data_IF_794270758718
#
_entry.id   IF_794270758718
#
_cell.length_a   1.000
_cell.length_b   1.000
_cell.length_c   1.000
_cell.angle_alpha   90.00
_cell.angle_beta   90.00
_cell.angle_gamma   90.00
#
_symmetry.space_group_name_H-M   'P 1'
#
loop_
_entity.id
_entity.type
_entity.pdbx_description
1 polymer ?
#
# COMPACT_ATOMS: atom_id res chain seq x y z
N UNK A 1 33.67 -37.12 44.66
CA UNK A 1 35.40 -36.41 45.08
C UNK A 1 35.90 -36.18 43.81
N UNK A 2 37.41 -35.27 44.31
CA UNK A 2 36.89 -33.82 44.80
C UNK A 2 37.99 -33.03 43.44
N UNK A 3 37.40 -31.72 42.98
CA UNK A 3 38.11 -30.45 43.63
C UNK A 3 37.93 -29.47 42.46
N UNK A 4 36.78 -28.12 42.83
CA UNK A 4 37.05 -27.22 44.10
C UNK A 4 37.72 -25.89 43.65
N UNK A 5 37.16 -25.38 43.95
CA UNK A 5 38.13 -23.74 43.71
C UNK A 5 37.82 -22.96 42.83
N UNK A 6 37.39 -21.83 42.30
CA UNK A 6 36.93 -20.44 43.05
C UNK A 6 38.00 -19.89 43.28
N UNK A 7 37.96 -18.17 42.53
CA UNK A 7 38.61 -17.10 43.09
C UNK A 7 37.75 -16.17 42.39
N UNK A 8 36.32 -15.33 43.20
CA UNK A 8 36.79 -14.13 44.37
C UNK A 8 37.21 -12.89 43.52
N UNK A 9 35.97 -11.85 43.08
CA UNK A 9 35.27 -10.96 44.09
C UNK A 9 35.99 -9.89 44.20
N UNK A 10 35.32 -9.08 43.66
CA UNK A 10 35.73 -7.03 43.97
C UNK A 10 34.38 -6.31 43.16
N UNK A 11 33.44 -5.74 43.72
CA UNK A 11 33.59 -4.63 44.97
C UNK A 11 34.12 -3.31 44.09
N UNK A 12 33.77 -2.48 43.78
CA UNK A 12 32.32 -1.20 44.61
C UNK A 12 32.29 -0.42 43.99
N UNK A 13 30.56 -0.05 44.10
CA UNK A 13 30.08 1.46 44.07
C UNK A 13 31.45 2.49 44.19
N UNK A 14 31.17 3.65 43.61
CA UNK A 14 29.89 4.87 43.71
C UNK A 14 30.57 6.06 42.73
N UNK A 15 29.66 6.43 42.20
CA UNK A 15 29.58 8.00 42.12
C UNK A 15 27.83 8.33 41.93
N UNK A 16 27.24 8.66 43.11
CA UNK A 16 26.22 9.41 42.83
C UNK A 16 26.70 10.81 41.76
N UNK A 17 25.88 11.80 41.10
CA UNK A 17 25.28 13.02 40.43
C UNK A 17 24.15 13.47 40.71
N UNK A 18 23.88 13.27 41.85
CA UNK A 18 22.37 14.64 42.20
C UNK A 18 22.09 15.37 41.24
N UNK A 19 21.52 16.40 40.60
CA UNK A 19 20.93 17.54 40.10
C UNK A 19 19.42 17.25 39.82
N UNK A 20 18.58 17.68 40.73
CA UNK A 20 17.12 17.90 39.92
C UNK A 20 16.97 19.48 39.90
N UNK A 21 16.24 19.71 38.42
CA UNK A 21 15.86 21.40 39.15
C UNK A 21 14.57 21.45 37.33
N UNK A 22 13.53 21.94 37.38
CA UNK A 22 12.64 21.37 36.54
C UNK A 22 12.70 22.92 35.33
N UNK A 23 12.47 22.47 34.34
CA UNK A 23 11.06 23.18 33.66
C UNK A 23 10.82 22.70 32.26
N UNK A 24 9.34 22.97 32.91
CA UNK A 24 8.44 22.45 31.67
C UNK A 24 8.41 23.61 30.93
N UNK A 25 8.87 22.89 29.69
CA UNK A 25 8.60 23.38 28.48
C UNK A 25 7.16 22.26 28.15
N UNK A 26 6.49 22.65 27.90
CA UNK A 26 5.32 22.07 27.21
C UNK A 26 6.01 22.24 25.37
N UNK A 27 5.74 20.84 25.19
CA UNK A 27 6.23 20.75 24.25
C UNK A 27 5.17 21.32 23.22
N UNK A 28 5.43 22.15 22.26
CA UNK A 28 4.64 23.08 21.27
C UNK A 28 4.51 21.52 20.73
N UNK A 29 2.99 20.87 20.50
CA UNK A 29 2.81 19.72 18.99
C UNK A 29 2.61 20.37 17.79
N UNK A 30 4.21 20.15 17.52
CA UNK A 30 4.28 20.36 16.32
C UNK A 30 3.88 19.36 15.52
N UNK A 31 2.47 19.10 14.65
CA UNK A 31 2.27 18.19 14.12
C UNK A 31 3.21 18.03 13.31
N UNK A 32 3.22 16.49 12.98
CA UNK A 32 4.55 15.85 11.99
C UNK A 32 3.71 16.31 10.57
N UNK A 33 3.80 17.60 10.08
CA UNK A 33 3.63 17.23 8.52
C UNK A 33 3.94 15.74 8.08
N UNK A 34 3.32 14.91 8.02
CA UNK A 34 3.72 13.62 6.89
C UNK A 34 4.41 13.57 6.15
N UNK A 35 5.45 13.90 5.73
CA UNK A 35 6.46 14.29 4.93
C UNK A 35 5.69 13.03 3.40
N UNK A 36 5.43 13.53 2.39
CA UNK A 36 5.28 12.44 1.32
C UNK A 36 6.52 11.54 1.16
N UNK A 37 5.85 10.16 1.64
CA UNK A 37 6.89 9.13 1.69
C UNK A 37 8.04 9.54 0.53
N UNK A 38 9.27 9.05 0.13
CA UNK A 38 9.93 9.79 -1.05
C UNK A 38 9.81 8.64 -2.19
N UNK A 39 9.30 9.51 -3.23
CA UNK A 39 9.33 8.41 -4.08
C UNK A 39 10.12 6.90 -4.33
N UNK A 40 9.25 5.89 -4.56
CA UNK A 40 10.52 5.14 -4.82
C UNK A 40 11.13 5.36 -6.45
N UNK A 41 12.16 5.73 -6.52
CA UNK A 41 12.80 5.76 -7.79
C UNK A 41 12.77 4.48 -8.72
N UNK A 42 12.20 3.88 -9.07
CA UNK A 42 11.96 2.61 -9.57
C UNK A 42 11.41 3.47 -10.65
N UNK A 43 11.72 3.27 -11.70
CA UNK A 43 10.64 3.56 -13.18
C UNK A 43 10.17 2.04 -13.87
N UNK A 44 8.70 2.94 -13.52
CA UNK A 44 8.13 1.51 -13.65
C UNK A 44 7.00 1.09 -12.58
N UNK A 45 7.11 1.65 -11.29
CA UNK A 45 6.44 1.52 -10.25
C UNK A 45 5.96 2.37 -9.27
N UNK A 46 5.23 2.63 -8.51
CA UNK A 46 4.87 3.48 -7.78
C UNK A 46 3.91 2.48 -6.10
N UNK A 47 3.79 3.12 -5.11
CA UNK A 47 3.19 2.86 -3.70
C UNK A 47 2.07 3.63 -3.61
N UNK A 48 0.81 2.90 -3.07
CA UNK A 48 -0.25 3.76 -2.80
C UNK A 48 -1.01 3.13 -1.26
N UNK A 49 -1.13 3.64 -0.47
CA UNK A 49 -1.58 3.54 1.02
C UNK A 49 -3.29 3.29 0.63
N UNK A 50 -3.18 1.80 0.40
CA UNK A 50 -5.02 1.28 0.27
C UNK A 50 -4.89 -0.58 0.07
N UNK A 51 -5.53 -0.90 0.24
CA UNK A 51 -6.13 -2.07 0.06
C UNK A 51 -5.84 -2.62 -1.41
N UNK A 52 -5.31 -4.11 -1.55
CA UNK A 52 -4.73 -4.55 -3.32
C UNK A 52 -6.23 -4.71 -3.74
N UNK A 53 -7.08 -4.89 -2.74
CA UNK A 53 -8.36 -5.53 -4.43
C UNK A 53 -8.97 -4.10 -4.56
N UNK A 54 -9.29 -3.28 -3.62
CA UNK A 54 -9.57 -1.43 -3.89
C UNK A 54 -9.06 -1.13 -4.70
N UNK A 55 -7.43 -1.48 -4.89
CA UNK A 55 -6.65 -0.97 -5.60
C UNK A 55 -6.43 -1.49 -7.40
N UNK A 56 -6.58 -3.32 -6.77
CA UNK A 56 -7.14 -3.76 -8.45
C UNK A 56 -8.42 -3.63 -8.80
N UNK A 57 -9.45 -3.03 -8.68
CA UNK A 57 -10.58 -2.74 -9.32
C UNK A 57 -10.39 -1.22 -9.88
N UNK A 58 -10.16 -0.57 -8.72
CA UNK A 58 -9.96 0.84 -8.95
C UNK A 58 -9.10 1.06 -10.43
N UNK A 59 -8.24 0.60 -10.62
CA UNK A 59 -7.42 -0.22 -11.44
C UNK A 59 -7.86 -0.32 -12.97
N UNK A 60 -8.53 -1.53 -12.68
CA UNK A 60 -9.87 -2.17 -14.11
C UNK A 60 -10.52 -0.80 -14.35
N UNK A 61 -11.34 -0.34 -13.51
CA UNK A 61 -12.63 0.35 -13.84
C UNK A 61 -11.54 2.47 -14.51
N UNK A 62 -10.06 2.78 -13.74
CA UNK A 62 -9.61 3.28 -15.31
C UNK A 62 -9.45 3.09 -16.51
N UNK A 63 -8.58 1.36 -16.62
CA UNK A 63 -8.44 0.97 -17.68
C UNK A 63 -9.61 1.03 -18.59
N UNK A 64 -10.15 0.55 -18.48
CA UNK A 64 -11.85 0.58 -19.41
C UNK A 64 -12.50 1.62 -19.38
N UNK A 65 -12.40 2.97 -18.97
CA UNK A 65 -12.58 4.38 -19.11
C UNK A 65 -11.36 5.11 -19.92
N UNK A 66 -10.05 4.71 -19.76
CA UNK A 66 -9.01 5.45 -20.12
C UNK A 66 -9.02 5.20 -22.45
N UNK A 67 -9.14 6.35 -22.85
CA UNK A 67 -9.18 6.70 -24.16
C UNK A 67 -7.86 5.70 -24.77
N UNK A 68 -7.76 4.92 -25.99
CA UNK A 68 -6.41 4.36 -25.98
C UNK A 68 -5.88 3.38 -25.41
N UNK A 69 -6.51 2.17 -24.20
CA UNK A 69 -6.36 1.77 -23.62
C UNK A 69 -6.88 0.35 -24.47
N UNK A 70 -6.69 -0.60 -24.68
CA UNK A 70 -7.16 -1.76 -25.27
C UNK A 70 -7.34 -2.96 -23.75
N UNK A 71 -8.15 -3.62 -23.20
CA UNK A 71 -8.20 -4.25 -22.00
C UNK A 71 -8.15 -5.65 -22.67
N UNK A 72 -6.88 -6.27 -22.40
CA UNK A 72 -6.75 -7.75 -23.15
C UNK A 72 -7.49 -8.73 -22.21
N UNK A 73 -7.32 -8.71 -20.79
CA UNK A 73 -7.93 -9.75 -20.13
C UNK A 73 -7.49 -9.91 -18.53
N UNK A 74 -7.53 -10.08 -17.70
CA UNK A 74 -7.56 -10.02 -16.03
C UNK A 74 -7.09 -11.16 -14.99
N UNK A 75 -6.19 -11.25 -14.56
CA UNK A 75 -6.16 -12.36 -13.71
C UNK A 75 -6.04 -12.24 -12.18
N UNK A 76 -7.53 -12.51 -11.26
CA UNK A 76 -7.12 -12.21 -10.28
C UNK A 76 -6.62 -12.88 -9.35
N UNK A 77 -6.03 -14.65 -8.77
CA UNK A 77 -5.10 -14.78 -8.16
C UNK A 77 -3.75 -14.21 -8.37
N UNK A 78 -3.60 -13.69 -9.69
CA UNK A 78 -1.84 -13.00 -10.11
C UNK A 78 -2.13 -11.31 -10.25
N UNK A 79 -2.98 -10.59 -9.31
CA UNK A 79 -3.10 -9.40 -9.19
C UNK A 79 -2.70 -8.52 -10.55
N UNK A 80 -2.97 -9.27 -11.66
CA UNK A 80 -2.46 -8.50 -13.37
C UNK A 80 -3.71 -7.86 -14.01
N UNK A 81 -3.64 -7.12 -14.87
CA UNK A 81 -4.47 -7.08 -15.96
C UNK A 81 -2.86 -7.06 -17.08
N UNK A 82 -3.74 -7.59 -18.04
CA UNK A 82 -2.65 -7.24 -19.74
C UNK A 82 -3.86 -6.01 -20.13
N UNK A 83 -2.79 -5.32 -20.61
CA UNK A 83 -3.39 -4.30 -21.28
C UNK A 83 -2.28 -3.35 -22.57
N UNK A 84 -3.32 -3.18 -23.38
CA UNK A 84 -1.97 -2.51 -24.64
C UNK A 84 -2.43 -0.82 -24.24
N UNK A 85 -1.63 0.11 -24.08
CA UNK A 85 -1.81 1.50 -24.49
C UNK A 85 -0.79 1.94 -25.66
N UNK A 86 -1.28 2.80 -26.69
CA UNK A 86 -1.27 3.30 -27.78
C UNK A 86 -0.38 2.56 -28.37
N UNK A 87 -0.50 0.91 -28.60
CA UNK A 87 0.14 0.09 -29.61
C UNK A 87 1.23 -0.86 -28.22
N UNK A 88 1.58 -0.52 -27.15
CA UNK A 88 2.82 -1.12 -26.17
C UNK A 88 1.58 -1.98 -25.40
N UNK A 89 1.87 -3.19 -25.36
CA UNK A 89 1.30 -4.48 -24.40
C UNK A 89 2.58 -4.61 -23.04
N UNK A 90 1.46 -4.65 -22.00
CA UNK A 90 2.07 -4.58 -20.90
C UNK A 90 1.64 -5.50 -19.92
N UNK A 91 1.97 -5.49 -18.77
CA UNK A 91 1.20 -6.39 -17.13
C UNK A 91 1.07 -5.10 -16.76
N UNK A 92 0.20 -4.67 -16.04
CA UNK A 92 -0.08 -3.75 -15.00
C UNK A 92 -0.42 -4.82 -13.65
N UNK A 93 0.73 -4.78 -12.60
CA UNK A 93 -0.05 -5.53 -11.05
C UNK A 93 0.16 -4.63 -10.39
N UNK A 94 -0.67 -5.01 -9.15
CA UNK A 94 -1.28 -4.46 -7.77
C UNK A 94 -0.75 -5.54 -6.91
N UNK A 95 0.46 -5.71 -5.92
CA UNK A 95 1.05 -6.45 -5.25
C UNK A 95 0.87 -5.64 -3.93
N UNK A 96 -0.04 -6.29 -2.93
CA UNK A 96 0.43 -6.06 -1.71
C UNK A 96 1.62 -6.00 -1.25
N UNK A 97 1.96 -4.41 -0.57
CA UNK A 97 3.41 -4.75 0.08
C UNK A 97 3.48 -5.03 2.03
N UNK A 98 4.40 -5.38 2.49
CA UNK A 98 4.31 -5.95 4.04
C UNK A 98 4.77 -4.77 4.65
N UNK A 99 4.18 -4.26 6.12
CA UNK A 99 4.29 -3.82 7.24
C UNK A 99 5.89 -3.40 7.44
N UNK A 100 6.18 -2.04 7.51
CA UNK A 100 7.50 -2.38 7.35
C UNK A 100 7.78 -1.20 9.31
N UNK A 101 9.04 -0.36 9.05
CA UNK A 101 9.37 0.60 9.89
C UNK A 101 8.91 1.61 8.75
N UNK A 102 8.52 1.92 7.94
CA UNK A 102 8.51 3.24 6.73
C UNK A 102 6.43 3.16 6.21
N UNK A 103 6.02 1.80 6.22
CA UNK A 103 5.11 1.41 5.50
C UNK A 103 4.35 0.75 6.99
N UNK A 104 3.26 1.57 7.58
CA UNK A 104 2.68 1.61 8.52
C UNK A 104 1.46 1.01 8.23
N UNK A 105 1.02 1.31 7.45
CA UNK A 105 -0.95 0.94 6.71
C UNK A 105 -0.66 0.10 5.74
N UNK A 106 -1.72 -0.72 5.44
CA UNK A 106 -1.85 -1.50 3.67
C UNK A 106 -1.67 -0.42 2.90
N UNK A 107 -0.58 -0.99 1.84
CA UNK A 107 -0.28 -0.58 0.92
C UNK A 107 0.00 -1.70 -0.30
N UNK A 108 -0.47 -0.48 -1.35
CA UNK A 108 -0.73 -1.73 -2.77
C UNK A 108 0.67 -1.16 -3.53
N UNK A 109 1.77 -1.96 -3.87
CA UNK A 109 2.44 -1.44 -5.15
C UNK A 109 1.61 -2.02 -6.65
N UNK A 110 1.73 -0.86 -7.01
CA UNK A 110 1.71 -0.87 -8.60
C UNK A 110 2.38 -0.59 -9.18
N UNK A 111 3.17 -1.69 -10.27
CA UNK A 111 4.15 -1.78 -11.27
C UNK A 111 3.54 -2.52 -12.35
N UNK A 112 4.58 -1.66 -13.66
CA UNK A 112 4.17 -2.46 -15.43
C UNK A 112 5.20 -3.20 -15.12
N UNK A 113 4.88 -4.01 -15.97
CA UNK A 113 6.35 -5.12 -16.75
C UNK A 113 5.46 -5.52 -18.30
N UNK A 114 6.98 -6.13 -19.37
CA UNK A 114 6.50 -6.80 -20.00
C UNK A 114 5.20 -8.34 -19.63
N UNK A 115 5.02 -9.00 -21.15
CA UNK A 115 4.35 -9.89 -20.55
C UNK A 115 5.53 -11.20 -20.59
N UNK A 116 6.66 -11.05 -20.33
CA UNK A 116 8.04 -11.81 -19.72
C UNK A 116 8.06 -11.32 -18.08
N UNK A 117 7.50 -10.27 -17.54
CA UNK A 117 7.45 -10.53 -16.33
C UNK A 117 8.55 -9.58 -16.06
N UNK A 118 9.19 -8.72 -17.30
CA UNK A 118 10.53 -8.36 -16.80
C UNK A 118 10.04 -6.72 -16.64
N UNK A 119 11.07 -5.71 -16.49
CA UNK A 119 10.40 -4.15 -16.05
C UNK A 119 10.58 -3.90 -17.66
N UNK A 120 9.36 -2.31 -17.56
CA UNK A 120 9.31 -1.71 -19.06
C UNK A 120 9.37 -0.44 -18.82
N UNK A 121 10.41 0.34 -19.52
CA UNK A 121 10.78 1.62 -19.38
C UNK A 121 9.86 2.23 -20.63
N UNK A 122 9.00 2.08 -21.38
CA UNK A 122 8.77 2.86 -22.60
C UNK A 122 7.42 4.21 -22.37
N UNK A 123 7.83 4.96 -23.08
CA UNK A 123 7.29 6.36 -22.87
C UNK A 123 5.50 6.01 -22.79
N UNK A 124 4.94 5.35 -23.28
CA UNK A 124 3.62 5.27 -23.24
C UNK A 124 3.17 4.06 -21.41
N UNK A 125 3.65 3.75 -21.51
CA UNK A 125 3.29 2.66 -20.11
C UNK A 125 3.86 3.93 -19.31
N UNK A 126 4.72 4.88 -18.93
CA UNK A 126 5.20 5.86 -18.25
C UNK A 126 4.13 6.47 -18.10
N UNK A 127 3.80 7.04 -19.04
CA UNK A 127 2.27 8.08 -19.22
C UNK A 127 0.88 7.21 -18.39
N UNK A 128 0.93 5.83 -18.58
CA UNK A 128 -0.29 5.44 -18.35
C UNK A 128 -0.36 5.17 -16.42
N UNK A 129 0.91 4.53 -16.16
CA UNK A 129 1.50 4.61 -14.37
C UNK A 129 1.27 5.94 -14.27
N UNK A 130 1.47 6.87 -15.00
CA UNK A 130 1.77 8.67 -14.23
C UNK A 130 -0.39 9.06 -14.06
N UNK A 131 -0.88 8.28 -15.17
CA UNK A 131 -2.75 8.15 -15.13
C UNK A 131 -2.54 7.31 -14.01
N UNK A 132 -2.49 6.69 -13.64
CA UNK A 132 -3.26 5.41 -12.66
C UNK A 132 -2.50 6.42 -11.28
N UNK A 133 -1.27 7.12 -11.11
CA UNK A 133 -0.90 7.87 -9.63
C UNK A 133 -1.38 8.63 -9.15
N UNK A 134 -2.22 9.12 -10.33
CA UNK A 134 -2.97 10.52 -10.16
C UNK A 134 -4.53 10.04 -9.86
N UNK A 135 -5.03 9.00 -10.78
CA UNK A 135 -6.52 8.52 -10.47
C UNK A 135 -6.88 7.74 -9.34
N UNK A 136 -6.09 6.76 -9.30
CA UNK A 136 -6.30 5.61 -8.38
C UNK A 136 -6.82 5.92 -6.92
N UNK A 137 -6.11 7.01 -6.19
CA UNK A 137 -7.03 7.41 -4.70
C UNK A 137 -8.58 7.23 -5.05
N UNK A 138 -8.54 8.82 -6.42
CA UNK A 138 -10.28 8.96 -6.03
C UNK A 138 -11.17 7.77 -7.02
N UNK A 139 -10.57 7.42 -7.79
CA UNK A 139 -11.32 5.52 -7.65
C UNK A 139 -11.56 4.94 -6.64
N UNK A 140 -10.66 4.65 -5.86
CA UNK A 140 -10.49 3.51 -5.12
C UNK A 140 -11.40 4.13 -3.57
N UNK A 141 -11.78 5.89 -3.84
CA UNK A 141 -12.69 5.98 -2.80
C UNK A 141 -14.18 5.37 -3.69
N UNK A 142 -14.58 5.90 -4.67
CA UNK A 142 -15.49 5.43 -5.87
C UNK A 142 -16.11 4.34 -5.57
N UNK A 143 -14.73 3.05 -6.27
CA UNK A 143 -15.13 1.76 -5.45
C UNK A 143 -15.54 0.95 -4.66
N UNK A 144 -15.08 1.91 -2.88
CA UNK A 144 -15.47 1.53 -2.22
C UNK A 144 -17.01 2.02 -1.80
N UNK A 145 -17.43 2.99 -2.08
CA UNK A 145 -18.79 3.62 -2.09
C UNK A 145 -19.79 2.64 -2.48
N UNK A 146 -19.16 2.15 -3.52
CA UNK A 146 -19.74 1.11 -4.88
C UNK A 146 -20.22 0.07 -4.27
N UNK A 147 -19.22 -0.56 -3.83
CA UNK A 147 -19.19 -2.04 -2.81
C UNK A 147 -20.37 -1.76 -1.42
N UNK A 148 -19.80 -0.53 -1.05
CA UNK A 148 -20.67 -0.62 0.43
C UNK A 148 -22.18 -0.40 0.03
N UNK A 149 -22.75 0.32 -1.02
CA UNK A 149 -23.65 0.63 -0.93
C UNK A 149 -24.45 -0.78 -1.89
N UNK A 150 -23.54 -1.78 -2.25
CA UNK A 150 -23.82 -3.20 -2.83
C UNK A 150 -24.45 -4.02 -1.94
N UNK A 151 -23.61 -3.87 -0.53
CA UNK A 151 -23.53 -4.97 0.46
C UNK A 151 -25.14 -4.18 0.89
N UNK A 152 -25.09 -3.36 1.29
CA UNK A 152 -25.86 -2.76 2.01
C UNK A 152 -27.71 -3.10 1.57
N UNK A 153 -27.53 -2.75 0.14
CA UNK A 153 -28.69 -3.54 -0.79
C UNK A 153 -28.87 -4.63 -0.59
N UNK A 154 -28.07 -5.72 -0.66
CA UNK A 154 -28.01 -6.94 -0.59
C UNK A 154 -28.31 -7.20 0.65
N UNK A 155 -28.18 -7.05 2.07
CA UNK A 155 -28.66 -7.13 2.98
C UNK A 155 -30.55 -7.02 3.15
N UNK A 156 -30.78 -5.95 3.00
CA UNK A 156 -31.99 -5.47 2.79
C UNK A 156 -33.14 -6.17 2.13
N UNK A 157 -32.63 -6.86 0.98
CA UNK A 157 -32.89 -7.75 -0.12
C UNK A 157 -33.16 -8.92 0.70
N UNK A 158 -32.15 -9.71 1.03
CA UNK A 158 -32.51 -10.81 2.00
C UNK A 158 -33.30 -10.78 3.29
N UNK A 159 -33.45 -9.80 3.80
CA UNK A 159 -34.32 -9.16 5.08
C UNK A 159 -35.76 -9.06 4.71
N UNK A 160 -36.14 -8.80 3.49
CA UNK A 160 -37.34 -8.11 3.02
C UNK A 160 -37.79 -10.13 2.66
N UNK A 161 -36.93 -10.60 1.78
CA UNK A 161 -37.16 -12.15 1.50
C UNK A 161 -37.52 -13.09 2.74
N UNK A 162 -36.51 -13.27 3.90
CA UNK A 162 -37.24 -13.81 5.08
C UNK A 162 -38.27 -13.40 6.08
N UNK A 163 -39.23 -12.41 5.86
CA UNK A 163 -40.12 -11.55 6.38
C UNK A 163 -41.33 -11.92 5.34
N UNK A 164 -41.21 -12.33 4.25
CA UNK A 164 -42.04 -13.01 3.32
C UNK A 164 -42.69 -14.37 3.67
N UNK A 165 -41.99 -14.69 4.01
CA UNK A 165 -41.70 -16.70 4.55
C UNK A 165 -42.09 -16.66 5.23
#
# INVERSE_FOLDING_TARGET
MPRKLACLCLLALSLAACRTGPNERTPEKTLPIEAPLPPSVTPGEFLIEADKLDTWNALGQIAVRTHGVEYEGRAQIMDLYSLRYRGVAFMALTKSVLLSDTIKRTTTRVTATTLDGKPIDSKPVTEFLALLQRELPAEIESVRAKQAAQKKAKTKGKAKKKKKK
#
